data_IF_453774334866
#
_entry.id   IF_453774334866
#
_cell.length_a   1.000
_cell.length_b   1.000
_cell.length_c   1.000
_cell.angle_alpha   90.00
_cell.angle_beta   90.00
_cell.angle_gamma   90.00
#
_symmetry.space_group_name_H-M   'P 1'
#
loop_
_entity.id
_entity.type
_entity.pdbx_description
1 polymer ?
#
# COMPACT_ATOMS: atom_id res chain seq x y z
N UNK A 1 7.97 -6.64 -10.30
CA UNK A 1 8.43 -5.42 -9.61
C UNK A 1 8.88 -5.42 -8.28
N UNK A 2 9.78 -4.75 -7.70
CA UNK A 2 10.01 -4.31 -6.29
C UNK A 2 9.14 -3.44 -5.35
N UNK A 3 8.66 -2.58 -5.71
CA UNK A 3 7.84 -1.54 -4.82
C UNK A 3 6.66 -0.97 -6.29
N UNK A 4 5.64 -0.48 -5.84
CA UNK A 4 5.30 0.53 -6.62
C UNK A 4 5.30 2.28 -5.54
N UNK A 5 5.72 3.07 -6.04
CA UNK A 5 5.64 4.43 -5.35
C UNK A 5 5.18 5.31 -6.02
N UNK A 6 3.81 5.56 -5.18
CA UNK A 6 2.34 6.67 -5.29
C UNK A 6 2.32 7.65 -4.74
N UNK A 7 2.99 8.96 -4.88
CA UNK A 7 3.25 10.02 -4.36
C UNK A 7 2.37 10.98 -4.42
N UNK A 8 1.00 10.77 -5.46
CA UNK A 8 -0.02 11.55 -5.55
C UNK A 8 -1.10 10.96 -4.28
N UNK A 9 -2.00 12.39 -4.61
CA UNK A 9 -3.35 12.02 -3.71
C UNK A 9 -4.15 11.39 -4.54
N UNK A 10 -4.73 10.26 -4.63
CA UNK A 10 -5.89 10.15 -5.36
C UNK A 10 -7.13 9.20 -4.61
N UNK A 11 -7.92 9.40 -4.40
CA UNK A 11 -8.91 9.49 -3.16
C UNK A 11 -9.71 8.04 -3.40
N UNK A 12 -9.74 7.37 -4.35
CA UNK A 12 -10.49 6.12 -4.89
C UNK A 12 -8.99 5.19 -4.54
N UNK A 13 -7.77 5.58 -4.70
CA UNK A 13 -6.90 4.61 -4.81
C UNK A 13 -6.58 3.21 -5.36
N UNK A 14 -7.45 3.08 -6.66
CA UNK A 14 -7.20 2.41 -7.67
C UNK A 14 -5.88 1.21 -7.96
N UNK A 15 -4.86 2.50 -8.22
CA UNK A 15 -3.77 2.16 -8.44
C UNK A 15 -2.92 1.19 -7.76
N UNK A 16 -2.78 2.03 -6.54
CA UNK A 16 -2.42 0.97 -5.22
C UNK A 16 -3.14 -0.25 -4.99
N UNK A 17 -4.24 -0.73 -4.95
CA UNK A 17 -5.40 -1.54 -4.76
C UNK A 17 -4.49 -2.53 -6.40
N UNK A 18 -4.44 -1.91 -7.53
CA UNK A 18 -4.25 -3.04 -8.58
C UNK A 18 -2.52 -3.54 -8.44
N UNK A 19 -1.93 -2.67 -7.58
CA UNK A 19 -0.26 -3.11 -7.65
C UNK A 19 -0.49 -4.03 -6.53
N UNK A 20 -0.97 -3.92 -5.66
CA UNK A 20 -1.63 -5.19 -4.38
C UNK A 20 -1.76 -6.12 -5.16
N UNK A 21 -2.71 -6.45 -6.18
CA UNK A 21 -3.33 -7.25 -6.90
C UNK A 21 -2.39 -7.85 -7.12
N UNK A 22 -1.37 -7.89 -8.04
CA UNK A 22 0.00 -8.19 -8.70
C UNK A 22 0.59 -8.52 -7.20
N UNK A 23 0.22 -8.31 -6.87
CA UNK A 23 1.55 -8.85 -5.01
C UNK A 23 2.42 -7.64 -4.98
N UNK A 24 2.62 -6.92 -5.45
CA UNK A 24 3.60 -5.49 -5.01
C UNK A 24 2.84 -4.68 -4.30
N UNK A 25 4.53 -4.41 -3.10
CA UNK A 25 4.29 -3.64 -2.01
C UNK A 25 4.02 -2.23 -2.68
N UNK A 26 3.64 -1.50 -1.78
CA UNK A 26 3.18 0.15 -2.23
C UNK A 26 3.72 0.73 -1.46
N UNK A 27 4.51 2.17 -1.82
CA UNK A 27 5.25 2.95 -0.94
C UNK A 27 4.39 3.99 -1.45
N UNK A 28 3.35 4.61 -0.43
CA UNK A 28 2.51 6.17 -0.46
C UNK A 28 2.36 6.72 0.02
N UNK A 29 1.69 7.96 -0.44
CA UNK A 29 1.54 9.61 1.01
C UNK A 29 -0.07 9.11 1.32
N UNK A 30 -0.05 8.80 2.84
CA UNK A 30 -0.78 8.61 3.82
C UNK A 30 -2.16 9.26 3.78
N UNK A 31 -2.45 8.93 2.95
CA UNK A 31 -3.73 10.26 2.19
C UNK A 31 -5.05 9.89 1.65
N UNK A 32 -6.05 9.39 1.70
CA UNK A 32 -7.30 9.30 0.68
C UNK A 32 -7.05 7.62 0.39
N UNK A 33 -7.23 7.67 -0.54
CA UNK A 33 -7.91 5.81 -1.10
C UNK A 33 -6.65 5.02 -0.69
N UNK A 34 -5.12 5.66 -0.29
CA UNK A 34 -3.74 4.99 -0.26
C UNK A 34 -3.84 4.72 1.15
N UNK A 35 -4.25 5.10 1.98
CA UNK A 35 -4.49 5.64 3.60
C UNK A 35 -5.33 4.31 4.15
N UNK A 36 -6.25 3.98 3.48
CA UNK A 36 -7.59 2.91 3.83
C UNK A 36 -7.07 1.89 3.35
N UNK A 37 -6.53 1.34 1.70
CA UNK A 37 -6.54 0.07 1.26
C UNK A 37 -4.87 -0.35 1.51
N UNK A 38 -3.97 0.93 2.01
CA UNK A 38 -2.03 0.07 1.85
C UNK A 38 -2.07 0.01 3.59
N UNK A 39 -1.78 -1.55 3.84
CA UNK A 39 -1.54 -1.64 5.27
C UNK A 39 -0.15 -1.00 5.33
N UNK A 40 0.34 -0.18 6.82
CA UNK A 40 1.68 -0.28 6.41
C UNK A 40 2.23 -0.90 7.42
N UNK A 41 3.56 -1.47 7.06
CA UNK A 41 4.74 -2.66 7.91
C UNK A 41 4.41 -1.91 9.30
N UNK A 42 4.78 -0.76 9.74
CA UNK A 42 5.00 -0.21 11.14
C UNK A 42 3.42 -0.41 11.59
N UNK A 43 2.42 -0.56 11.44
CA UNK A 43 1.25 -0.57 11.46
C UNK A 43 0.67 -2.02 11.95
N UNK A 44 1.28 -3.63 11.50
CA UNK A 44 0.54 -4.42 11.25
C UNK A 44 1.96 -5.18 10.23
N UNK A 45 2.98 -5.76 10.64
CA UNK A 45 3.98 -6.39 10.37
C UNK A 45 3.62 -7.33 9.58
N UNK A 46 2.84 -8.41 10.25
CA UNK A 46 2.37 -9.88 9.59
C UNK A 46 1.98 -9.58 8.69
N UNK A 47 0.53 -8.45 8.02
CA UNK A 47 0.33 -7.89 7.09
C UNK A 47 0.24 -7.13 5.90
N UNK A 48 1.60 -6.73 6.29
CA UNK A 48 1.92 -5.57 5.88
C UNK A 48 1.77 -5.84 3.83
N UNK A 49 1.21 -4.45 3.60
CA UNK A 49 0.87 -4.54 1.89
C UNK A 49 1.57 -3.19 1.67
N UNK A 50 2.40 -2.42 2.37
CA UNK A 50 3.36 -1.39 1.87
C UNK A 50 4.07 -0.51 3.16
N UNK A 51 4.44 0.70 2.94
CA UNK A 51 4.92 1.93 3.27
C UNK A 51 4.30 2.96 3.01
N UNK A 52 3.55 3.59 4.22
CA UNK A 52 3.16 5.20 4.17
C UNK A 52 3.37 5.96 4.64
N UNK A 53 3.60 7.16 3.84
CA UNK A 53 4.48 8.55 4.33
C UNK A 53 3.38 9.74 4.82
N UNK A 54 3.78 10.48 5.88
CA UNK A 54 2.74 11.62 6.74
C UNK A 54 2.21 12.51 5.78
N UNK A 55 3.68 13.15 5.50
CA UNK A 55 3.90 14.44 4.53
C UNK A 55 4.56 14.43 3.35
N UNK A 56 3.86 14.83 2.28
CA UNK A 56 4.72 14.95 0.84
C UNK A 56 5.88 15.79 0.66
N UNK A 57 6.99 15.46 1.55
CA UNK A 57 8.48 16.04 1.31
C UNK A 57 9.01 15.11 1.05
N UNK A 58 10.43 15.69 0.56
CA UNK A 58 11.63 14.76 0.32
C UNK A 58 12.21 14.01 0.73
N UNK A 59 12.52 14.49 2.08
CA UNK A 59 13.09 13.69 3.28
C UNK A 59 11.76 12.51 3.74
N UNK A 60 10.80 12.67 3.48
CA UNK A 60 9.90 11.81 3.97
C UNK A 60 9.82 10.33 2.95
N UNK A 61 9.74 10.72 1.89
CA UNK A 61 9.79 9.69 0.64
C UNK A 61 10.83 9.46 0.63
N UNK A 62 12.57 9.41 0.91
CA UNK A 62 13.48 8.96 0.73
C UNK A 62 13.14 8.20 2.40
N UNK A 63 12.46 8.34 3.63
CA UNK A 63 12.98 7.89 4.95
C UNK A 63 11.81 6.48 4.34
N UNK A 64 10.82 6.36 3.72
CA UNK A 64 9.81 5.79 3.13
C UNK A 64 10.70 4.60 2.37
N UNK A 65 11.13 4.80 1.18
CA UNK A 65 12.04 4.22 0.40
C UNK A 65 13.40 3.15 1.45
N UNK A 66 13.96 3.74 2.08
CA UNK A 66 15.06 3.66 2.83
C UNK A 66 14.40 2.20 3.84
N UNK A 67 13.31 2.74 4.81
CA UNK A 67 12.58 1.90 5.54
C UNK A 67 12.19 0.44 4.63
N UNK A 68 11.04 0.63 3.86
CA UNK A 68 11.09 -0.18 2.51
C UNK A 68 12.32 -1.20 2.22
N UNK A 69 13.55 -0.86 1.46
CA UNK A 69 14.40 -1.34 1.16
C UNK A 69 15.18 -2.25 2.50
N UNK A 70 15.41 -1.76 3.28
CA UNK A 70 15.56 -2.61 4.73
C UNK A 70 14.72 -3.89 5.06
N UNK A 71 13.76 -3.52 5.06
CA UNK A 71 12.73 -4.31 5.68
C UNK A 71 12.12 -5.06 4.51
N UNK A 72 12.69 -5.25 3.13
CA UNK A 72 12.28 -6.25 1.52
C UNK A 72 11.48 -6.83 1.96
N UNK A 73 12.17 -8.34 2.50
CA UNK A 73 11.88 -9.40 2.61
C UNK A 73 10.70 -9.99 3.78
N UNK A 74 9.85 -8.66 4.40
CA UNK A 74 9.13 -8.72 5.40
C UNK A 74 7.84 -8.72 4.91
N UNK A 75 7.61 -8.25 3.55
CA UNK A 75 6.34 -8.51 2.61
C UNK A 75 6.00 -9.69 2.11
N UNK A 76 5.02 -10.48 1.99
CA UNK A 76 4.56 -11.53 1.34
C UNK A 76 3.31 -10.99 0.52
N UNK A 77 3.76 -11.47 -0.88
CA UNK A 77 3.16 -10.79 -1.97
C UNK A 77 1.56 -11.64 -1.48
N UNK A 78 1.01 -12.42 -0.67
CA UNK A 78 -0.19 -12.91 -0.58
C UNK A 78 -0.90 -11.98 0.22
N UNK A 79 0.15 -11.25 1.07
CA UNK A 79 -1.08 -10.50 1.99
C UNK A 79 -1.89 -9.32 1.33
N UNK A 80 -0.79 -9.05 0.37
CA UNK A 80 -0.95 -7.48 -0.74
C UNK A 80 -2.38 -8.08 -1.58
N UNK A 81 -2.31 -9.09 -1.88
CA UNK A 81 -3.31 -9.91 -3.25
C UNK A 81 -4.80 -9.88 -2.04
N UNK A 82 -4.36 -10.56 -0.61
CA UNK A 82 -5.85 -10.42 0.07
C UNK A 82 -6.23 -9.58 0.11
N UNK A 83 -5.71 -8.19 0.30
CA UNK A 83 -5.99 -7.32 0.72
C UNK A 83 -6.79 -6.56 -0.27
N UNK A 84 -6.20 -6.64 -1.63
CA UNK A 84 -6.91 -6.41 -2.49
C UNK A 84 -8.04 -7.03 -3.32
N UNK A 85 -8.62 -7.98 -2.97
CA UNK A 85 -9.83 -8.78 -2.57
C UNK A 85 -10.90 -8.08 -2.26
N UNK A 86 -10.83 -7.06 -1.03
CA UNK A 86 -11.33 -6.16 0.00
C UNK A 86 -12.51 -5.45 -1.38
N UNK A 87 -11.08 -4.62 -2.11
CA UNK A 87 -11.58 -3.68 -2.56
C UNK A 87 -12.34 -4.18 -4.22
N UNK A 88 -12.28 -5.41 -4.41
CA UNK A 88 -13.12 -5.68 -5.88
C UNK A 88 -14.49 -5.09 -5.91
N UNK A 89 -14.90 -5.40 -7.10
CA UNK A 89 -16.73 -4.87 -7.32
C UNK A 89 -17.52 -5.83 -6.56
N UNK A 90 -16.91 -7.11 -6.26
CA UNK A 90 -17.86 -8.19 -5.60
C UNK A 90 -17.91 -7.74 -4.13
N UNK A 91 -17.35 -7.27 -3.65
CA UNK A 91 -16.98 -7.23 -2.39
C UNK A 91 -18.15 -5.79 -1.52
N UNK A 92 -18.15 -4.83 -2.60
CA UNK A 92 -18.93 -3.42 -2.90
C UNK A 92 -20.53 -3.97 -2.84
N UNK A 93 -20.72 -4.87 -3.56
CA UNK A 93 -21.96 -5.26 -3.68
C UNK A 93 -23.08 -5.76 -2.51
N UNK A 94 -21.91 -6.30 -1.19
CA UNK A 94 -22.81 -6.52 -0.45
C UNK A 94 -23.00 -6.05 0.58
N UNK A 95 -23.34 -4.64 0.88
CA UNK A 95 -23.85 -3.71 1.73
C UNK A 95 -24.97 -2.65 1.11
N UNK A 96 -25.80 -3.36 0.12
CA UNK A 96 -27.33 -2.93 -0.03
C UNK A 96 -27.87 -3.57 0.07
#
# INVERSE_FOLDING_TARGET
>A
ANAFVYAACEDFGIAPVEAQACGTPVIAYRRGGTGETVIDLRDRPEAATGILFDRQTIPDLIAAVETFDRQRKSFDPQCARTQSERFTPKSLTNNT
#
